data_IF_452662989889
#
_entry.id   IF_452662989889
#
_cell.length_a   1.000
_cell.length_b   1.000
_cell.length_c   1.000
_cell.angle_alpha   90.00
_cell.angle_beta   90.00
_cell.angle_gamma   90.00
#
_symmetry.space_group_name_H-M   'P 1'
#
loop_
_entity.id
_entity.type
_entity.pdbx_description
1 polymer ?
#
# COMPACT_ATOMS: atom_id res chain seq x y z
N UNK A 1 -22.92 -42.08 -2.85
CA UNK A 1 -22.15 -40.97 -3.71
C UNK A 1 -22.11 -39.88 -3.11
N UNK A 2 -20.43 -39.58 -2.47
CA UNK A 2 -20.12 -38.42 -0.96
C UNK A 2 -19.69 -37.06 -2.06
N UNK A 3 -20.90 -36.20 -1.97
CA UNK A 3 -20.89 -34.80 -2.22
C UNK A 3 -19.73 -33.97 -1.35
N UNK A 4 -18.55 -34.06 -2.01
CA UNK A 4 -17.60 -32.56 -1.36
C UNK A 4 -17.99 -31.23 -1.63
N UNK A 5 -18.71 -31.01 -0.34
CA UNK A 5 -19.38 -29.81 -0.13
C UNK A 5 -17.97 -28.68 -0.08
N UNK A 6 -17.82 -28.26 -1.16
CA UNK A 6 -16.32 -27.00 -1.03
C UNK A 6 -17.03 -25.95 -0.55
N UNK A 7 -16.29 -25.07 0.41
CA UNK A 7 -16.95 -23.89 1.06
C UNK A 7 -16.84 -23.14 0.18
N UNK A 8 -17.89 -22.01 -0.05
CA UNK A 8 -17.89 -20.68 -1.04
C UNK A 8 -16.67 -19.97 -0.38
N UNK A 9 -15.67 -20.00 -1.39
CA UNK A 9 -15.44 -18.66 -1.77
C UNK A 9 -15.73 -17.69 -1.38
N UNK A 10 -15.26 -16.66 -0.62
CA UNK A 10 -16.13 -15.37 0.25
C UNK A 10 -15.99 -14.41 -0.66
N UNK A 11 -17.50 -14.41 -0.93
CA UNK A 11 -17.62 -12.99 -2.22
C UNK A 11 -16.86 -12.17 -1.92
N UNK A 12 -16.62 -11.03 -2.48
CA UNK A 12 -16.53 -9.82 -2.17
C UNK A 12 -18.27 -8.93 -1.76
N UNK A 13 -18.28 -8.53 -0.97
CA UNK A 13 -19.22 -7.96 -0.18
C UNK A 13 -19.58 -6.47 -1.72
N UNK A 14 -21.04 -6.87 -1.95
CA UNK A 14 -22.06 -5.94 -2.83
C UNK A 14 -21.81 -4.59 -2.22
N UNK A 15 -21.56 -4.56 -1.45
CA UNK A 15 -21.18 -3.21 -0.41
C UNK A 15 -20.00 -2.83 -0.83
N UNK A 16 -19.73 -1.78 -1.17
CA UNK A 16 -18.27 -1.06 -1.27
C UNK A 16 -17.28 -0.96 -0.17
N UNK A 17 -16.66 -1.63 0.48
CA UNK A 17 -16.22 -1.07 1.88
C UNK A 17 -15.96 0.67 2.06
N UNK A 18 -15.96 0.92 3.48
CA UNK A 18 -15.80 2.11 3.51
C UNK A 18 -14.11 2.62 3.49
N UNK A 19 -13.77 3.68 2.54
CA UNK A 19 -12.11 3.84 2.81
C UNK A 19 -11.96 3.66 4.19
N UNK A 20 -10.78 3.85 4.52
CA UNK A 20 -9.70 4.35 5.95
C UNK A 20 -9.42 5.62 5.80
N UNK A 21 -9.96 6.43 7.36
CA UNK A 21 -9.75 7.99 7.34
C UNK A 21 -8.81 8.07 7.63
N UNK A 22 -7.88 8.77 7.58
CA UNK A 22 -6.66 9.24 8.12
C UNK A 22 -6.58 10.61 8.62
N UNK A 23 -5.76 10.78 9.31
CA UNK A 23 -5.05 12.00 10.03
C UNK A 23 -5.46 13.20 9.14
N UNK A 24 -5.97 14.58 9.39
CA UNK A 24 -6.56 15.42 8.92
C UNK A 24 -5.37 15.87 7.92
N UNK A 25 -3.86 15.81 7.53
CA UNK A 25 -3.19 16.05 7.33
C UNK A 25 -3.07 14.96 5.38
N UNK A 26 -3.19 14.03 5.74
CA UNK A 26 -2.85 12.80 4.66
C UNK A 26 -4.51 12.52 4.21
N UNK A 27 -4.43 12.06 2.96
CA UNK A 27 -5.68 11.72 1.93
C UNK A 27 -6.20 10.14 2.50
N UNK A 28 -7.36 10.55 2.27
CA UNK A 28 -8.16 9.01 3.01
C UNK A 28 -7.57 8.13 1.97
N UNK A 29 -8.17 6.61 2.25
CA UNK A 29 -7.34 5.80 1.66
C UNK A 29 -8.42 4.71 1.02
N UNK A 30 -8.56 4.43 -0.04
CA UNK A 30 -10.23 3.43 -0.59
C UNK A 30 -9.16 2.09 -1.19
N UNK A 31 -9.95 0.71 -0.20
CA UNK A 31 -9.58 -0.44 -0.66
C UNK A 31 -9.85 -0.77 -1.45
N UNK A 32 -11.42 -0.23 -2.48
CA UNK A 32 -11.39 -0.51 -3.98
C UNK A 32 -10.33 -0.12 -4.85
N UNK A 33 -9.65 1.02 -4.31
CA UNK A 33 -8.77 1.67 -5.41
C UNK A 33 -7.39 1.01 -5.34
N UNK A 34 -7.15 0.45 -3.91
CA UNK A 34 -5.79 0.02 -3.59
C UNK A 34 -5.86 -1.57 -4.42
N UNK A 35 -7.24 -2.30 -4.40
CA UNK A 35 -7.16 -3.75 -4.90
C UNK A 35 -7.29 -3.28 -6.57
N UNK A 36 -7.77 -2.52 -7.11
CA UNK A 36 -7.43 -1.61 -8.58
C UNK A 36 -5.95 -1.73 -8.88
N UNK A 37 -5.43 -0.61 -8.42
CA UNK A 37 -3.90 -0.30 -8.90
C UNK A 37 -3.44 -1.24 -8.08
N UNK A 38 -3.09 -2.22 -6.83
CA UNK A 38 -2.04 -3.18 -7.21
C UNK A 38 -2.77 -4.74 -7.87
N UNK A 39 -3.96 -4.90 -8.55
CA UNK A 39 -4.21 -5.73 -9.12
C UNK A 39 -4.33 -7.09 -8.27
N UNK A 40 -5.06 -6.90 -6.92
CA UNK A 40 -5.25 -7.58 -6.15
C UNK A 40 -6.06 -8.83 -6.66
N UNK A 41 -5.86 -9.96 -6.38
CA UNK A 41 -7.22 -11.28 -6.52
C UNK A 41 -8.24 -11.22 -5.62
N UNK A 42 -9.46 -11.89 -5.53
CA UNK A 42 -10.42 -11.97 -4.80
C UNK A 42 -9.92 -12.93 -3.76
N UNK A 43 -8.84 -13.64 -3.57
CA UNK A 43 -8.39 -14.15 -2.56
C UNK A 43 -8.25 -13.40 -1.32
N UNK A 44 -7.73 -12.02 -1.40
CA UNK A 44 -7.07 -11.18 -0.09
C UNK A 44 -8.64 -10.79 -0.03
N UNK A 45 -9.17 -11.39 1.61
CA UNK A 45 -10.38 -10.38 2.00
C UNK A 45 -10.09 -8.82 2.40
N UNK A 46 -11.66 -7.92 2.31
CA UNK A 46 -10.99 -6.73 2.36
C UNK A 46 -10.86 -6.37 4.29
N UNK A 47 -10.89 -7.37 5.06
CA UNK A 47 -10.50 -7.44 6.72
C UNK A 47 -9.29 -7.35 6.50
N UNK A 48 -8.83 -8.46 5.54
CA UNK A 48 -7.00 -8.46 5.46
C UNK A 48 -6.16 -6.97 4.51
N UNK A 49 -7.10 -6.83 3.39
CA UNK A 49 -6.31 -5.68 2.99
C UNK A 49 -6.50 -4.43 3.81
N UNK A 50 -7.65 -4.11 4.46
CA UNK A 50 -7.68 -2.84 5.57
C UNK A 50 -6.07 -3.27 6.39
N UNK A 51 -6.67 -4.30 7.28
CA UNK A 51 -5.26 -4.55 7.82
C UNK A 51 -4.05 -4.04 7.45
N UNK A 52 -3.28 -4.67 6.59
CA UNK A 52 -2.48 -4.44 5.87
C UNK A 52 -2.12 -2.98 5.56
N UNK A 53 -3.20 -2.13 5.01
CA UNK A 53 -3.12 -0.54 4.56
C UNK A 53 -3.28 0.10 6.03
N UNK A 54 -3.52 -0.11 6.74
CA UNK A 54 -3.44 0.62 7.98
C UNK A 54 -2.69 0.61 8.47
N UNK A 55 -1.69 -0.25 8.53
CA UNK A 55 -0.28 -0.41 9.18
C UNK A 55 0.80 -0.17 7.93
N UNK A 56 0.58 0.26 6.85
CA UNK A 56 1.22 1.02 5.80
C UNK A 56 1.11 2.22 5.86
N UNK A 57 -0.13 3.03 6.17
CA UNK A 57 -0.54 4.10 6.17
C UNK A 57 -0.08 4.69 7.78
N UNK A 58 0.35 3.97 9.20
CA UNK A 58 1.19 4.45 9.99
C UNK A 58 2.50 4.46 9.59
N UNK A 59 3.11 3.37 8.74
CA UNK A 59 4.27 3.33 8.86
C UNK A 59 4.69 4.58 7.77
N UNK A 60 4.02 4.81 6.62
CA UNK A 60 4.39 5.82 6.13
C UNK A 60 4.13 7.14 6.76
N UNK A 61 3.06 7.58 7.12
CA UNK A 61 2.56 8.98 8.51
C UNK A 61 4.00 8.93 8.75
N UNK A 62 4.40 7.65 9.54
CA UNK A 62 5.88 7.91 11.03
C UNK A 62 7.15 8.26 9.74
N UNK A 63 7.20 7.96 8.88
CA UNK A 63 8.57 8.50 8.34
C UNK A 63 8.42 9.90 7.24
N UNK A 64 6.97 9.91 6.89
CA UNK A 64 6.55 11.72 6.88
C UNK A 64 6.83 12.59 7.76
N UNK A 65 6.55 11.90 9.49
CA UNK A 65 6.34 12.81 10.53
C UNK A 65 7.32 14.19 10.54
N UNK A 66 8.56 14.13 10.04
CA UNK A 66 9.54 15.64 10.34
C UNK A 66 9.20 16.23 8.91
N UNK A 67 8.69 16.01 8.06
CA UNK A 67 8.23 16.90 6.82
C UNK A 67 6.93 17.67 6.76
N UNK A 68 5.75 16.58 7.29
CA UNK A 68 4.39 17.00 8.19
C UNK A 68 4.77 17.83 9.04
N UNK A 69 5.57 18.11 10.13
CA UNK A 69 5.92 19.16 10.74
C UNK A 69 6.42 20.22 10.23
N UNK A 70 7.31 20.57 9.77
CA UNK A 70 7.79 21.51 9.15
C UNK A 70 7.03 22.59 7.79
N UNK A 71 6.19 21.42 6.99
CA UNK A 71 5.34 21.90 6.60
C UNK A 71 3.89 22.55 7.45
N UNK A 72 3.37 22.31 8.83
CA UNK A 72 2.44 22.48 9.76
C UNK A 72 3.08 23.87 10.22
N UNK A 73 4.37 23.59 10.29
CA UNK A 73 4.74 25.49 10.80
C UNK A 73 4.87 26.05 9.92
N UNK A 74 4.56 26.02 8.31
CA UNK A 74 4.90 26.73 7.46
C UNK A 74 3.40 27.13 7.09
N UNK A 75 2.65 26.81 7.73
CA UNK A 75 0.85 26.98 8.12
C UNK A 75 0.23 25.82 7.12
N UNK A 76 1.05 24.66 6.23
CA UNK A 76 0.24 24.24 5.39
C UNK A 76 -0.79 22.50 6.52
N UNK A 77 -1.78 23.04 6.18
CA UNK A 77 -2.76 21.48 6.76
C UNK A 77 -3.23 20.58 6.35
N UNK A 78 -2.64 20.42 4.89
CA UNK A 78 -3.22 18.97 3.78
C UNK A 78 -1.96 18.95 3.37
N UNK A 79 -1.62 17.80 2.84
CA UNK A 79 -0.49 17.36 1.82
C UNK A 79 -0.92 17.57 0.38
N UNK A 80 -2.35 17.59 0.20
CA UNK A 80 -2.43 18.26 -1.33
C UNK A 80 -2.15 20.12 -1.36
N UNK A 81 -2.11 20.55 -0.26
CA UNK A 81 -1.53 22.26 -0.21
C UNK A 81 0.02 22.48 -0.24
N UNK A 82 0.84 21.24 0.04
CA UNK A 82 2.32 21.30 0.04
C UNK A 82 2.47 21.98 -1.72
N UNK A 83 3.39 22.73 -1.90
CA UNK A 83 3.69 23.40 -3.28
C UNK A 83 4.23 22.15 -4.38
N UNK A 84 3.81 21.81 -5.46
CA UNK A 84 4.62 20.38 -5.94
C UNK A 84 3.55 20.71 -7.39
N UNK A 85 4.01 19.68 -8.28
CA UNK A 85 3.37 19.97 -9.33
C UNK A 85 2.13 19.39 -9.78
N UNK A 86 1.11 19.26 -10.43
CA UNK A 86 -0.16 18.87 -10.71
C UNK A 86 -0.04 17.78 -11.79
N UNK A 87 -0.77 16.85 -11.31
CA UNK A 87 -0.99 15.83 -12.33
C UNK A 87 -2.31 15.26 -12.40
N UNK A 88 -2.95 14.98 -13.95
CA UNK A 88 -4.25 15.41 -13.62
C UNK A 88 -5.12 15.77 -13.16
N UNK A 89 -4.77 16.74 -12.45
CA UNK A 89 -5.49 18.19 -11.71
C UNK A 89 -5.67 17.98 -9.79
N UNK A 90 -4.60 16.88 -9.41
CA UNK A 90 -4.39 16.40 -8.59
C UNK A 90 -2.65 16.66 -8.42
N UNK A 91 -2.26 17.20 -7.19
CA UNK A 91 -1.32 17.13 -6.76
C UNK A 91 0.15 15.72 -6.57
N UNK A 92 0.90 15.92 -7.68
CA UNK A 92 1.79 14.49 -7.44
C UNK A 92 2.03 13.83 -6.19
N UNK A 93 2.04 14.62 -4.95
CA UNK A 93 2.34 14.07 -3.33
C UNK A 93 1.31 13.32 -3.29
N UNK A 94 0.47 13.04 -3.53
CA UNK A 94 -1.40 12.71 -3.36
C UNK A 94 -0.58 10.83 -3.82
N UNK A 95 -0.09 11.21 -5.58
CA UNK A 95 0.34 10.29 -6.06
C UNK A 95 0.92 9.58 -5.50
N UNK A 96 2.29 10.30 -4.71
CA UNK A 96 3.40 9.43 -4.19
C UNK A 96 2.70 8.91 -2.99
N UNK A 97 1.78 9.33 -2.24
CA UNK A 97 1.66 8.45 -0.77
C UNK A 97 0.78 7.49 -1.18
N UNK A 98 -0.21 7.57 -1.79
CA UNK A 98 -0.77 6.48 -2.20
C UNK A 98 -0.08 5.31 -2.98
N UNK A 99 1.04 5.36 -3.76
CA UNK A 99 1.81 4.81 -4.34
C UNK A 99 2.86 4.02 -3.39
N UNK A 100 3.45 4.99 -1.97
CA UNK A 100 4.38 4.44 -0.67
C UNK A 100 3.44 3.24 0.22
N UNK A 101 1.72 3.59 0.43
CA UNK A 101 1.17 3.14 0.98
C UNK A 101 1.02 1.81 0.38
N UNK A 102 0.22 1.62 -0.89
CA UNK A 102 0.06 1.07 -2.10
C UNK A 102 1.14 -0.51 -1.96
N UNK A 103 2.34 -0.41 -2.30
CA UNK A 103 3.26 -1.02 -2.38
C UNK A 103 3.72 -1.10 -1.09
N UNK A 104 3.88 -0.95 0.12
CA UNK A 104 3.73 -1.33 1.15
C UNK A 104 3.18 -2.39 1.91
N UNK A 105 1.81 -1.99 1.78
CA UNK A 105 0.70 -2.77 2.31
C UNK A 105 0.19 -4.51 1.05
N UNK A 106 0.87 -4.12 -0.51
CA UNK A 106 1.33 -5.38 -0.67
C UNK A 106 2.47 -6.21 -0.68
N UNK A 107 3.51 -5.68 -0.23
CA UNK A 107 4.84 -5.98 -0.16
C UNK A 107 4.36 -6.82 1.31
N UNK A 108 3.95 -6.84 2.45
CA UNK A 108 3.54 -6.99 3.35
C UNK A 108 2.47 -8.56 3.37
N UNK A 109 1.46 -7.96 2.35
CA UNK A 109 0.54 -9.10 1.93
C UNK A 109 1.28 -10.14 1.06
N UNK A 110 1.77 -10.09 0.59
CA UNK A 110 3.02 -11.53 -0.46
C UNK A 110 3.88 -11.87 0.75
N UNK A 111 4.63 -11.43 1.69
CA UNK A 111 5.20 -11.49 2.54
C UNK A 111 4.32 -12.92 3.95
N UNK A 112 3.10 -12.62 3.90
CA UNK A 112 2.08 -13.17 5.12
C UNK A 112 1.58 -14.37 4.12
N UNK A 113 1.51 -13.86 3.03
CA UNK A 113 0.73 -15.21 1.91
C UNK A 113 1.29 -16.21 2.01
N UNK A 114 2.69 -16.18 2.10
CA UNK A 114 4.03 -17.39 2.17
C UNK A 114 4.34 -18.17 3.45
N UNK A 115 3.61 -17.44 4.23
CA UNK A 115 3.76 -18.19 5.98
C UNK A 115 2.28 -19.23 6.02
N UNK A 116 1.30 -19.12 5.11
CA UNK A 116 0.29 -19.69 4.93
C UNK A 116 -0.07 -20.48 3.98
N UNK A 117 0.41 -20.92 2.72
CA UNK A 117 0.39 -21.85 1.82
C UNK A 117 1.87 -22.47 1.55
N UNK A 118 2.11 -23.60 2.81
CA UNK A 118 3.47 -24.42 2.99
C UNK A 118 3.34 -25.82 1.80
N UNK A 119 2.09 -25.37 1.14
CA UNK A 119 2.22 -26.75 -0.16
C UNK A 119 3.05 -26.35 -1.21
N UNK A 120 3.97 -27.76 -1.68
CA UNK A 120 5.02 -27.52 -2.89
C UNK A 120 4.81 -26.87 -3.92
N UNK A 121 3.07 -26.61 -4.19
CA UNK A 121 2.66 -25.36 -5.32
C UNK A 121 3.19 -24.13 -5.07
N UNK A 122 2.06 -23.89 -3.33
CA UNK A 122 2.72 -22.46 -2.46
C UNK A 122 4.22 -22.25 -2.44
N UNK A 123 4.95 -22.87 -2.22
CA UNK A 123 6.35 -22.74 -2.14
C UNK A 123 6.99 -22.14 -3.43
N UNK A 124 6.94 -23.09 -4.63
CA UNK A 124 6.76 -22.43 -6.04
C UNK A 124 6.23 -21.32 -6.57
N UNK A 125 5.19 -20.87 -6.01
CA UNK A 125 4.88 -19.54 -6.16
C UNK A 125 5.18 -18.06 -5.23
N UNK A 126 5.37 -18.77 -4.26
CA UNK A 126 6.27 -17.97 -3.22
C UNK A 126 7.81 -17.37 -4.17
N UNK A 127 8.40 -18.50 -4.58
CA UNK A 127 9.78 -18.01 -4.96
C UNK A 127 9.88 -17.34 -6.47
N UNK A 128 8.49 -17.31 -7.10
CA UNK A 128 8.28 -16.39 -7.99
C UNK A 128 7.47 -15.11 -7.88
N UNK A 129 7.20 -14.64 -6.43
CA UNK A 129 6.96 -13.54 -6.07
C UNK A 129 7.75 -12.81 -4.83
N UNK A 130 8.92 -13.41 -4.70
CA UNK A 130 9.64 -13.04 -3.34
C UNK A 130 10.89 -11.90 -3.99
N UNK A 131 10.66 -11.55 -5.53
CA UNK A 131 11.15 -10.28 -6.43
C UNK A 131 10.93 -9.33 -5.61
N UNK A 132 9.19 -9.98 -6.21
CA UNK A 132 7.97 -8.51 -6.30
C UNK A 132 8.06 -8.05 -4.91
N UNK A 133 8.17 -8.60 -3.93
CA UNK A 133 8.24 -8.09 -2.81
C UNK A 133 9.34 -6.76 -2.08
N UNK A 134 10.19 -7.12 -2.62
CA UNK A 134 11.73 -5.65 -2.03
C UNK A 134 11.57 -5.05 -3.34
N UNK A 135 11.02 -5.06 -4.72
CA UNK A 135 10.80 -4.02 -5.55
C UNK A 135 9.55 -3.30 -5.19
N UNK A 136 8.36 -4.24 -4.34
CA UNK A 136 7.13 -3.13 -3.35
C UNK A 136 8.04 -2.28 -2.65
N UNK A 137 9.17 -2.37 -1.71
CA UNK A 137 9.63 -2.00 -0.74
C UNK A 137 10.41 -0.73 -1.09
N UNK A 138 11.09 -0.83 -2.46
CA UNK A 138 12.16 -0.32 -2.45
C UNK A 138 11.27 1.17 -3.46
N UNK A 139 10.03 0.42 -4.28
CA UNK A 139 9.05 1.45 -5.05
C UNK A 139 8.71 2.37 -3.52
N UNK A 140 8.41 1.62 -2.72
CA UNK A 140 7.57 2.83 -1.20
C UNK A 140 8.53 3.52 -0.96
N UNK A 141 9.65 3.26 -0.70
CA UNK A 141 10.90 3.90 0.09
C UNK A 141 11.29 5.27 -1.03
N UNK A 142 10.81 4.96 -2.79
CA UNK A 142 11.38 6.09 -3.33
C UNK A 142 10.48 6.92 -3.74
N UNK A 143 8.93 6.26 -3.36
CA UNK A 143 7.69 7.22 -3.28
C UNK A 143 7.87 8.32 -1.97
N UNK A 144 8.08 7.78 -0.64
CA UNK A 144 8.48 8.62 0.47
C UNK A 144 9.65 9.58 -0.42
N UNK A 145 10.99 9.12 -0.38
CA UNK A 145 11.73 10.32 -0.86
C UNK A 145 11.14 11.64 -2.08
N UNK A 146 10.51 10.86 -2.95
CA UNK A 146 10.26 11.98 -3.83
C UNK A 146 8.67 13.04 -2.79
N UNK A 147 8.29 12.88 -2.08
CA UNK A 147 7.59 13.46 -1.15
C UNK A 147 8.15 14.42 -0.46
N UNK A 148 9.61 14.00 0.29
CA UNK A 148 10.31 14.85 1.00
C UNK A 148 11.26 15.27 0.04
N UNK A 149 11.52 15.01 -1.35
CA UNK A 149 12.41 16.09 -1.80
C UNK A 149 14.04 15.48 -1.50
N UNK A 150 13.88 14.31 -1.35
CA UNK A 150 15.12 13.78 -1.25
C UNK A 150 15.79 13.12 -2.43
N UNK A 151 16.83 12.61 -2.67
CA UNK A 151 17.64 11.70 -3.96
C UNK A 151 17.29 10.40 -3.43
N UNK A 152 16.55 9.38 -4.26
CA UNK A 152 16.81 8.30 -4.53
C UNK A 152 18.11 7.59 -4.25
N UNK A 153 18.50 6.98 -2.93
CA UNK A 153 19.57 6.24 -2.84
C UNK A 153 19.52 4.40 -3.39
N UNK A 154 19.76 4.37 -4.72
CA UNK A 154 20.31 2.72 -5.17
C UNK A 154 21.61 2.54 -4.56
N UNK A 155 21.46 1.44 -4.14
CA UNK A 155 22.99 0.56 -3.25
C UNK A 155 22.85 -0.41 -4.36
N UNK A 156 23.71 -0.86 -5.38
CA UNK A 156 24.40 -2.14 -6.08
C UNK A 156 24.71 -2.50 -4.72
N UNK A 157 24.50 -3.67 -4.42
CA UNK A 157 25.35 -4.75 -3.94
C UNK A 157 26.27 -5.64 -5.45
N UNK A 158 27.80 -5.26 -4.99
CA UNK A 158 28.69 -6.14 -5.90
C UNK A 158 28.89 -7.29 -5.18
#
# INVERSE_FOLDING_TARGET
MSFVSTPPLSQPSETPAPPITNDAFYPDVSLEHARDTMRLDGTVTDARLRHELLAAIASVNDDLRAARSAWREAGITRLADVPADQLDGESVLLQHYRRAVYCLAKATLIERYRDYDTTGDGARRADELEPQSDELRRDARWAISDIVGRPRVTVELI
#
